data_IF_296098327753
#
_entry.id   IF_296098327753
#
_cell.length_a   1.000
_cell.length_b   1.000
_cell.length_c   1.000
_cell.angle_alpha   90.00
_cell.angle_beta   90.00
_cell.angle_gamma   90.00
#
_symmetry.space_group_name_H-M   'P 1'
#
loop_
_entity.id
_entity.type
_entity.pdbx_description
1 polymer ?
#
# COMPACT_ATOMS: atom_id res chain seq x y z
N UNK A 1 -2.47 -8.34 18.94
CA UNK A 1 -2.55 -7.02 18.37
C UNK A 1 -3.44 -6.29 19.50
N UNK A 2 -2.76 -4.55 19.75
CA UNK A 2 -3.75 -3.68 20.49
C UNK A 2 -5.06 -3.81 19.49
N UNK A 3 -6.70 -3.40 19.64
CA UNK A 3 -7.48 -3.44 19.14
C UNK A 3 -7.42 -2.16 18.26
N UNK A 4 -6.71 -0.94 18.32
CA UNK A 4 -6.54 0.12 17.08
C UNK A 4 -5.93 0.19 16.54
N UNK A 5 -5.42 -1.11 15.53
CA UNK A 5 -4.17 -1.38 14.48
C UNK A 5 -4.78 -2.18 13.71
N UNK A 6 -6.53 -1.42 12.77
CA UNK A 6 -7.07 -2.02 12.13
C UNK A 6 -6.54 -2.04 10.84
N UNK A 7 -5.92 -1.78 10.48
CA UNK A 7 -5.02 -1.41 9.42
C UNK A 7 -3.84 -1.65 9.60
N UNK A 8 -2.93 -2.10 8.34
CA UNK A 8 -1.40 -2.42 8.35
C UNK A 8 -0.56 -1.84 8.88
N UNK A 9 0.20 -2.62 10.25
CA UNK A 9 0.94 -2.10 11.63
C UNK A 9 2.17 -1.56 10.74
N UNK A 10 2.19 -0.08 11.66
CA UNK A 10 3.69 0.14 11.39
C UNK A 10 5.43 -0.80 11.11
N UNK A 11 4.84 -2.14 11.81
CA UNK A 11 6.22 -2.66 12.22
C UNK A 11 6.50 -3.86 11.04
N UNK A 12 5.00 -3.88 10.62
CA UNK A 12 5.13 -5.06 9.60
C UNK A 12 5.56 -3.57 8.21
N UNK A 13 5.27 -3.04 7.90
CA UNK A 13 5.73 -1.84 6.96
C UNK A 13 7.26 -1.51 6.84
N UNK A 14 7.67 -1.37 8.35
CA UNK A 14 9.33 -1.30 8.58
C UNK A 14 9.65 -2.72 7.78
N UNK A 15 9.74 -3.70 8.56
CA UNK A 15 10.33 -5.19 7.77
C UNK A 15 10.21 -4.91 6.53
N UNK A 16 8.96 -4.89 5.83
CA UNK A 16 8.80 -5.10 4.31
C UNK A 16 9.69 -3.52 3.36
N UNK A 17 9.95 -2.70 4.45
CA UNK A 17 10.75 -1.83 3.86
C UNK A 17 12.16 -1.55 3.73
N UNK A 18 12.41 -2.52 4.46
CA UNK A 18 13.72 -3.38 4.57
C UNK A 18 14.35 -4.26 3.57
N UNK A 19 13.03 -5.16 3.23
CA UNK A 19 13.04 -5.87 1.77
C UNK A 19 13.01 -5.75 0.68
N UNK A 20 12.31 -4.57 0.65
CA UNK A 20 11.83 -3.29 -0.75
C UNK A 20 13.36 -2.62 -1.08
N UNK A 21 13.66 -1.89 -0.05
CA UNK A 21 14.39 -0.85 -0.49
C UNK A 21 15.82 -1.49 -0.73
N UNK A 22 16.22 -2.32 -0.01
CA UNK A 22 17.87 -3.09 -0.30
C UNK A 22 17.97 -3.43 -1.29
N UNK A 23 16.81 -3.90 -2.42
CA UNK A 23 16.31 -4.12 -4.20
C UNK A 23 17.20 -3.27 -5.06
N UNK A 24 17.76 -3.49 -5.97
CA UNK A 24 18.19 -3.43 -6.76
C UNK A 24 17.37 -1.87 -7.58
N UNK A 25 17.90 -0.79 -7.96
CA UNK A 25 17.06 -0.02 -8.32
C UNK A 25 16.15 0.84 -7.32
N UNK A 26 15.97 0.14 -6.29
CA UNK A 26 14.32 0.41 -5.63
C UNK A 26 14.60 1.72 -4.99
N UNK A 27 15.87 2.77 -4.70
CA UNK A 27 16.38 3.33 -4.46
C UNK A 27 16.76 4.82 -4.89
N UNK A 28 17.39 4.12 -6.37
CA UNK A 28 17.94 4.94 -7.29
C UNK A 28 16.85 5.99 -8.17
N UNK A 29 17.85 7.28 -7.95
CA UNK A 29 17.12 8.61 -8.35
C UNK A 29 17.95 9.37 -9.20
N UNK A 30 17.22 10.19 -10.18
CA UNK A 30 18.17 11.17 -11.07
C UNK A 30 18.73 12.11 -9.92
N UNK A 31 19.99 12.36 -9.54
CA UNK A 31 20.32 13.72 -8.53
C UNK A 31 20.48 14.92 -8.95
N UNK A 32 19.98 15.60 -10.26
CA UNK A 32 19.53 17.02 -10.54
C UNK A 32 18.35 16.98 -11.09
N UNK A 33 17.07 15.91 -11.10
CA UNK A 33 15.88 15.86 -11.22
C UNK A 33 14.95 15.35 -10.32
N UNK A 34 15.70 14.57 -9.14
CA UNK A 34 14.82 13.43 -7.98
C UNK A 34 13.85 12.99 -8.90
N UNK A 35 13.89 12.43 -9.97
CA UNK A 35 13.12 11.56 -10.42
C UNK A 35 13.38 9.95 -10.58
N UNK A 36 12.70 9.13 -11.12
CA UNK A 36 13.15 7.66 -10.97
C UNK A 36 13.60 7.84 -12.53
N UNK A 37 14.49 6.97 -12.92
CA UNK A 37 15.67 6.96 -13.99
C UNK A 37 14.83 5.56 -14.90
N UNK A 38 14.19 5.98 -16.08
CA UNK A 38 13.97 4.59 -17.20
C UNK A 38 15.41 3.69 -17.09
N UNK A 39 14.76 2.22 -16.46
CA UNK A 39 15.99 1.09 -16.79
C UNK A 39 16.64 0.77 -15.66
N UNK A 40 16.96 2.44 -14.72
CA UNK A 40 17.97 2.03 -13.29
C UNK A 40 16.60 2.02 -12.48
N UNK A 41 15.99 2.35 -12.39
CA UNK A 41 15.13 2.68 -10.83
C UNK A 41 13.91 1.40 -11.44
N UNK A 42 13.85 1.15 -10.00
CA UNK A 42 12.68 -0.16 -9.84
C UNK A 42 11.31 0.38 -8.47
N UNK A 43 10.84 0.22 -9.34
CA UNK A 43 9.23 -0.19 -8.19
C UNK A 43 9.12 -2.05 -7.84
N UNK A 44 9.25 -2.37 -6.62
CA UNK A 44 9.05 -3.38 -6.13
C UNK A 44 7.47 -3.08 -5.35
N UNK A 45 6.55 -4.11 -5.34
CA UNK A 45 5.53 -4.47 -5.03
C UNK A 45 5.59 -5.95 -4.23
N UNK A 46 4.66 -5.55 -2.81
CA UNK A 46 3.97 -7.14 -2.36
C UNK A 46 2.59 -7.11 -2.09
N UNK A 47 2.08 -8.12 -1.72
CA UNK A 47 0.84 -8.34 -1.36
C UNK A 47 0.63 -8.22 0.17
N UNK A 48 -0.36 -7.79 0.42
CA UNK A 48 -0.74 -7.15 1.89
C UNK A 48 -1.89 -8.39 2.66
N UNK A 49 -1.88 -9.72 2.93
CA UNK A 49 -3.29 -9.99 3.52
C UNK A 49 -2.91 -10.35 5.32
N UNK A 50 -3.98 -10.81 5.33
CA UNK A 50 -4.04 -11.60 6.57
C UNK A 50 -4.78 -12.70 7.06
N UNK A 51 -4.18 -13.66 7.60
CA UNK A 51 -4.36 -15.40 8.05
C UNK A 51 -4.80 -15.54 9.26
N UNK A 52 -5.78 -16.26 9.31
CA UNK A 52 -6.33 -17.08 10.87
C UNK A 52 -7.88 -17.05 10.69
N UNK A 53 -8.50 -16.56 11.83
CA UNK A 53 -9.68 -16.23 12.00
C UNK A 53 -9.90 -15.34 13.01
N UNK A 54 -11.54 -14.79 13.64
CA UNK A 54 -11.98 -14.45 14.42
C UNK A 54 -11.10 -13.70 15.81
N UNK A 55 -10.86 -14.68 16.00
CA UNK A 55 -10.36 -14.59 17.60
C UNK A 55 -8.18 -14.94 17.45
N UNK A 56 -8.15 -14.37 16.35
CA UNK A 56 -6.41 -14.61 15.99
C UNK A 56 -5.96 -14.45 14.45
N UNK A 57 -5.77 -13.73 14.43
CA UNK A 57 -5.61 -13.35 12.94
C UNK A 57 -4.04 -12.78 13.25
N UNK A 58 -3.01 -13.03 11.76
CA UNK A 58 -1.76 -13.02 11.67
C UNK A 58 -1.59 -11.73 10.09
N UNK A 59 -0.66 -10.53 10.31
CA UNK A 59 -0.92 -10.25 8.91
C UNK A 59 0.72 -10.93 8.58
N UNK A 60 0.77 -11.05 7.23
CA UNK A 60 1.71 -11.40 5.78
C UNK A 60 1.30 -11.08 4.97
N UNK A 61 2.58 -10.59 4.67
CA UNK A 61 3.32 -10.18 3.48
C UNK A 61 4.01 -11.40 2.01
N UNK A 62 3.63 -11.35 1.26
CA UNK A 62 4.01 -11.77 0.01
C UNK A 62 5.36 -11.91 -0.34
N UNK A 63 6.27 -12.59 -0.99
CA UNK A 63 7.99 -12.04 -1.61
C UNK A 63 7.31 -10.55 -2.51
N UNK A 64 8.37 -9.71 -2.55
CA UNK A 64 8.56 -8.60 -3.35
C UNK A 64 8.55 -8.95 -4.90
N UNK A 65 7.63 -8.68 -5.84
CA UNK A 65 7.88 -8.70 -7.03
C UNK A 65 8.30 -7.66 -7.84
N UNK A 66 9.01 -7.99 -8.85
CA UNK A 66 9.56 -6.89 -9.46
C UNK A 66 8.69 -5.99 -10.68
N UNK A 67 8.36 -5.02 -10.54
CA UNK A 67 8.19 -4.01 -11.79
C UNK A 67 8.89 -3.13 -12.49
N UNK A 68 8.72 -1.58 -12.52
CA UNK A 68 9.50 -1.13 -13.43
C UNK A 68 9.89 0.37 -12.61
N UNK A 69 10.43 1.22 -13.47
CA UNK A 69 10.81 2.45 -12.78
C UNK A 69 9.36 3.37 -12.36
N UNK A 70 8.20 2.75 -12.77
CA UNK A 70 6.97 3.96 -12.23
C UNK A 70 5.80 2.91 -12.36
N UNK A 71 6.00 1.62 -12.12
CA UNK A 71 4.92 0.96 -11.46
C UNK A 71 4.94 -0.75 -11.20
N UNK A 72 4.58 -1.10 -10.29
CA UNK A 72 4.56 -2.68 -10.26
C UNK A 72 3.32 -3.17 -10.01
N UNK A 73 3.04 -4.46 -10.13
CA UNK A 73 1.86 -5.33 -10.11
C UNK A 73 1.93 -6.51 -9.06
N UNK A 74 0.73 -6.21 -7.92
CA UNK A 74 1.37 -7.48 -7.07
C UNK A 74 0.21 -8.24 -6.99
N UNK A 75 0.83 -9.69 -6.75
CA UNK A 75 -0.16 -10.14 -7.05
C UNK A 75 -1.82 -10.42 -6.58
N UNK A 76 -2.73 -10.87 -7.10
CA UNK A 76 -3.90 -10.77 -6.46
C UNK A 76 -4.39 -11.71 -6.02
N UNK A 77 -3.54 -13.02 -6.01
CA UNK A 77 -3.72 -14.41 -5.55
C UNK A 77 -2.60 -14.82 -4.12
N UNK A 78 -2.61 -15.00 -3.04
CA UNK A 78 -1.75 -15.72 -2.12
C UNK A 78 -1.86 -16.90 -1.72
N UNK A 79 -1.18 -17.85 -1.69
CA UNK A 79 -1.06 -19.28 -0.91
C UNK A 79 -0.46 -18.96 0.33
N UNK A 80 -1.04 -19.44 1.38
CA UNK A 80 -0.26 -19.30 3.03
C UNK A 80 -0.14 -21.23 3.35
N UNK A 81 1.11 -21.19 3.56
CA UNK A 81 1.40 -22.75 3.80
C UNK A 81 0.86 -23.17 5.39
N UNK A 82 0.34 -22.26 6.01
CA UNK A 82 -0.09 -22.57 7.53
C UNK A 82 -1.51 -22.53 7.31
N UNK A 83 -2.11 -21.69 6.51
CA UNK A 83 -3.99 -21.73 6.31
C UNK A 83 -4.52 -22.03 5.21
N UNK A 84 -5.68 -22.75 5.20
CA UNK A 84 -6.48 -22.83 3.78
C UNK A 84 -6.91 -21.45 3.13
N UNK A 85 -6.76 -21.83 1.89
CA UNK A 85 -7.26 -20.11 1.29
C UNK A 85 -8.77 -19.28 1.66
N UNK A 86 -9.30 -20.70 2.28
CA UNK A 86 -10.91 -19.94 3.41
C UNK A 86 -10.47 -18.84 4.20
N UNK A 87 -9.13 -19.41 4.98
CA UNK A 87 -8.74 -18.35 6.11
C UNK A 87 -7.54 -17.34 5.26
N UNK A 88 -8.04 -16.84 4.08
CA UNK A 88 -6.63 -15.94 3.78
C UNK A 88 -7.40 -14.60 3.09
N UNK A 89 -7.29 -13.42 4.16
CA UNK A 89 -7.89 -12.28 2.78
C UNK A 89 -6.67 -11.51 2.50
N UNK A 90 -6.83 -11.04 1.18
CA UNK A 90 -5.95 -10.33 0.99
C UNK A 90 -6.46 -8.39 0.94
N UNK A 91 -5.96 -7.67 1.76
CA UNK A 91 -6.36 -6.43 2.70
C UNK A 91 -5.61 -5.29 1.81
N UNK A 92 -4.72 -5.86 1.27
CA UNK A 92 -3.79 -4.23 0.81
C UNK A 92 -2.26 -4.73 -0.43
N UNK A 93 -1.71 -4.10 -0.71
CA UNK A 93 -0.73 -3.97 -1.47
C UNK A 93 0.18 -2.90 -0.43
N UNK A 94 1.78 -3.70 -0.57
CA UNK A 94 3.00 -2.62 -0.47
C UNK A 94 3.81 -2.43 -1.53
N UNK A 95 3.94 -1.24 -1.87
CA UNK A 95 5.24 -1.36 -2.68
C UNK A 95 6.30 0.32 -2.39
N UNK A 96 7.24 0.07 -3.09
CA UNK A 96 8.17 1.25 -3.07
C UNK A 96 8.04 2.42 -4.11
N UNK A 97 8.29 3.81 -3.96
CA UNK A 97 9.02 4.34 -4.89
C UNK A 97 10.50 4.96 -5.04
N UNK A 98 10.88 4.64 -6.33
CA UNK A 98 12.10 5.39 -6.60
C UNK A 98 12.06 6.61 -5.94
N UNK A 99 12.94 7.53 -5.32
CA UNK A 99 12.91 9.26 -5.29
C UNK A 99 11.92 9.92 -4.01
N UNK A 100 11.38 8.86 -3.28
CA UNK A 100 10.14 9.34 -2.43
C UNK A 100 9.48 10.14 -2.49
N UNK A 101 8.86 9.84 -3.88
CA UNK A 101 7.42 10.82 -4.24
C UNK A 101 6.38 10.44 -3.29
N UNK A 102 5.37 11.25 -3.48
CA UNK A 102 3.84 10.61 -3.05
C UNK A 102 2.92 9.74 -3.44
N UNK A 103 1.90 8.92 -3.26
CA UNK A 103 1.49 8.06 -3.69
C UNK A 103 0.68 8.85 -5.27
N UNK A 104 0.74 7.85 -6.47
CA UNK A 104 0.35 8.39 -8.15
C UNK A 104 -1.03 8.20 -7.75
N UNK A 105 -1.47 8.87 -8.79
CA UNK A 105 -3.19 8.59 -9.28
C UNK A 105 -3.39 7.01 -9.48
N UNK A 106 -2.43 6.42 -9.68
CA UNK A 106 -2.58 4.67 -10.40
C UNK A 106 -2.35 4.52 -9.09
N UNK A 107 -1.69 4.47 -8.24
CA UNK A 107 -1.63 4.19 -6.99
C UNK A 107 -2.98 3.42 -5.90
N UNK A 108 -3.51 5.26 -5.86
CA UNK A 108 -5.09 5.57 -5.36
C UNK A 108 -6.62 4.08 -6.14
N UNK A 109 -5.79 3.79 -7.53
CA UNK A 109 -6.83 3.38 -8.24
C UNK A 109 -6.40 1.70 -7.88
N UNK A 110 -5.36 1.08 -7.10
CA UNK A 110 -4.75 -0.33 -6.91
C UNK A 110 -5.39 -1.03 -5.93
N UNK A 111 -6.39 -1.29 -5.55
CA UNK A 111 -7.06 -2.38 -4.75
C UNK A 111 -6.84 -3.84 -4.93
N UNK A 112 -6.93 -3.92 -4.06
CA UNK A 112 -7.19 -5.72 -4.06
C UNK A 112 -8.83 -6.46 -4.61
N UNK A 113 -10.13 -4.86 -5.08
CA UNK A 113 -10.94 -5.21 -4.84
C UNK A 113 -11.29 -4.48 -6.16
N UNK A 114 -11.79 -5.08 -7.02
CA UNK A 114 -12.35 -4.39 -8.46
C UNK A 114 -12.92 -3.67 -8.05
N UNK A 115 -13.12 -2.69 -7.61
CA UNK A 115 -13.77 -1.20 -6.42
C UNK A 115 -14.21 0.03 -7.33
N UNK A 116 -13.95 -0.19 -8.57
CA UNK A 116 -14.12 0.92 -9.52
C UNK A 116 -15.04 0.50 -10.61
N UNK A 117 -15.94 0.10 -10.73
CA UNK A 117 -17.31 0.10 -11.35
C UNK A 117 -18.79 0.28 -10.53
N UNK A 118 -19.38 1.43 -10.67
CA UNK A 118 -20.67 1.61 -9.96
C UNK A 118 -21.91 0.95 -10.59
N UNK A 119 -21.48 0.43 -11.83
CA UNK A 119 -22.89 -0.42 -11.75
C UNK A 119 -22.67 -1.79 -11.97
N UNK A 120 -21.12 -2.02 -11.41
CA UNK A 120 -21.11 -3.87 -11.05
C UNK A 120 -20.79 -3.61 -9.37
N UNK A 121 -21.19 -2.55 -8.98
CA UNK A 121 -21.02 -1.94 -7.59
C UNK A 121 -21.95 -3.29 -6.42
N UNK A 122 -23.09 -4.05 -7.19
CA UNK A 122 -24.03 -4.62 -6.38
C UNK A 122 -23.95 -5.77 -6.44
N UNK A 123 -22.57 -6.28 -7.37
CA UNK A 123 -22.19 -7.77 -7.94
C UNK A 123 -20.84 -7.91 -7.77
N UNK A 124 -19.88 -7.04 -7.37
CA UNK A 124 -18.60 -7.21 -7.17
C UNK A 124 -18.16 -7.38 -5.57
N UNK A 125 -19.06 -7.35 -4.90
CA UNK A 125 -18.99 -7.83 -3.77
C UNK A 125 -18.59 -9.12 -4.11
N UNK A 126 -17.92 -10.24 -4.28
CA UNK A 126 -17.09 -11.41 -4.82
C UNK A 126 -16.27 -12.09 -5.15
N UNK A 127 -15.52 -11.32 -6.15
CA UNK A 127 -14.57 -12.78 -7.04
C UNK A 127 -13.06 -11.99 -7.11
N UNK A 128 -12.77 -11.99 -5.85
CA UNK A 128 -11.51 -12.50 -5.47
C UNK A 128 -12.10 -14.11 -5.02
N UNK A 129 -11.28 -15.01 -5.26
CA UNK A 129 -11.57 -16.12 -5.13
C UNK A 129 -10.58 -16.49 -3.41
N UNK A 130 -11.30 -16.54 -2.61
CA UNK A 130 -11.13 -16.35 -1.21
C UNK A 130 -11.50 -15.52 -0.30
N UNK A 131 -11.70 -13.86 -0.83
CA UNK A 131 -12.83 -13.09 0.07
C UNK A 131 -13.89 -12.89 -0.08
N UNK A 132 -14.85 -13.73 0.33
CA UNK A 132 -15.97 -13.54 0.52
C UNK A 132 -16.82 -12.85 1.68
N UNK A 133 -15.79 -11.89 2.50
CA UNK A 133 -16.38 -11.40 3.47
C UNK A 133 -15.03 -10.22 4.00
N UNK A 134 -15.13 -9.11 4.44
CA UNK A 134 -14.04 -8.41 5.11
C UNK A 134 -13.85 -9.15 6.20
N UNK A 135 -12.08 -9.97 6.48
CA UNK A 135 -11.59 -10.42 7.54
C UNK A 135 -11.96 -9.34 8.62
N UNK A 136 -12.42 -10.38 9.48
CA UNK A 136 -12.88 -9.86 11.07
C UNK A 136 -11.99 -10.27 12.24
N UNK A 137 -10.92 -9.36 13.17
CA UNK A 137 -10.69 -9.41 14.71
C UNK A 137 -11.34 -9.41 15.37
N UNK A 138 -11.98 -9.87 16.47
CA UNK A 138 -12.54 -9.44 17.52
C UNK A 138 -14.11 -8.91 17.43
N UNK A 139 -14.27 -9.49 16.51
CA UNK A 139 -15.74 -8.69 16.03
C UNK A 139 -15.36 -7.69 14.67
N UNK A 140 -14.39 -6.96 14.62
CA UNK A 140 -13.89 -5.47 14.27
C UNK A 140 -13.54 -6.09 12.80
N UNK A 141 -13.62 -5.06 11.47
CA UNK A 141 -13.37 -5.26 9.91
C UNK A 141 -12.11 -4.75 10.18
N UNK A 142 -10.94 -5.61 9.43
CA UNK A 142 -9.65 -5.41 8.97
C UNK A 142 -9.86 -4.19 7.93
N UNK A 143 -9.47 -3.06 8.31
CA UNK A 143 -9.39 -1.92 7.28
C UNK A 143 -8.71 -2.56 5.81
N UNK A 144 -9.50 -2.72 4.49
CA UNK A 144 -8.28 -2.27 3.74
C UNK A 144 -7.33 -0.57 3.31
N UNK A 145 -6.23 -1.10 3.02
CA UNK A 145 -5.41 -0.14 2.76
C UNK A 145 -4.20 -0.65 1.86
N UNK A 146 -3.48 0.25 1.39
CA UNK A 146 -2.26 0.22 0.35
C UNK A 146 -1.10 0.96 0.47
N UNK A 147 -0.14 0.61 0.76
CA UNK A 147 0.85 1.67 1.60
C UNK A 147 2.27 1.68 0.85
N UNK A 148 2.72 3.01 1.07
CA UNK A 148 4.48 3.18 -0.04
C UNK A 148 5.65 3.08 1.01
N UNK A 149 6.43 3.14 0.54
CA UNK A 149 8.29 3.12 1.77
C UNK A 149 8.82 3.44 0.75
N UNK A 150 9.78 4.55 1.16
CA UNK A 150 10.20 5.28 0.22
C UNK A 150 11.73 5.72 1.64
N UNK A 151 12.72 6.06 0.68
CA UNK A 151 14.08 6.77 1.13
C UNK A 151 14.28 7.58 0.55
N UNK A 152 14.43 9.10 1.02
CA UNK A 152 14.71 10.29 0.75
C UNK A 152 15.82 10.22 0.51
N UNK A 153 16.40 11.07 -0.32
CA UNK A 153 17.97 11.33 -0.86
C UNK A 153 19.01 11.72 0.79
N UNK A 154 18.42 12.36 1.51
CA UNK A 154 19.08 12.27 2.89
C UNK A 154 19.21 11.02 3.87
N UNK A 155 18.63 9.62 3.47
CA UNK A 155 18.06 8.68 4.32
C UNK A 155 17.29 8.07 5.07
N UNK A 156 15.89 9.34 4.95
CA UNK A 156 14.85 9.45 5.91
C UNK A 156 13.93 8.43 5.31
N UNK A 157 13.79 7.55 6.10
CA UNK A 157 12.39 6.73 5.83
C UNK A 157 10.79 7.30 5.71
N UNK A 158 10.03 7.20 4.18
CA UNK A 158 8.88 7.54 4.64
C UNK A 158 8.24 5.91 4.54
N UNK A 159 6.31 5.68 5.34
CA UNK A 159 5.61 4.91 5.48
C UNK A 159 4.69 5.50 5.33
N UNK A 160 4.07 5.61 4.33
CA UNK A 160 2.64 5.88 4.24
C UNK A 160 1.49 4.60 3.98
N UNK A 161 0.20 4.86 4.36
CA UNK A 161 -1.02 4.46 4.16
C UNK A 161 -2.04 4.89 3.06
N UNK A 162 -2.87 4.10 2.53
CA UNK A 162 -3.53 5.33 2.25
C UNK A 162 -5.05 4.11 2.15
N UNK A 163 -6.40 4.82 1.52
CA UNK A 163 -7.78 4.09 2.28
C UNK A 163 -8.21 4.42 0.98
N UNK A 164 -9.15 3.34 0.24
CA UNK A 164 -10.11 3.49 -0.92
C UNK A 164 -10.71 4.39 -0.74
N UNK A 165 -11.45 4.75 0.76
CA UNK A 165 -11.84 6.17 0.92
C UNK A 165 -11.23 7.41 0.47
N UNK A 166 -10.23 7.04 0.36
CA UNK A 166 -8.69 8.33 -0.33
C UNK A 166 -7.89 9.16 1.14
N UNK A 167 -8.59 8.90 1.97
CA UNK A 167 -7.00 9.36 3.09
C UNK A 167 -5.93 8.95 3.07
N UNK A 168 -4.77 9.60 3.14
CA UNK A 168 -3.20 9.21 2.97
C UNK A 168 -2.74 9.90 3.87
N UNK A 169 -2.30 8.74 4.51
CA UNK A 169 -1.49 9.39 6.29
C UNK A 169 -0.43 8.65 5.89
N UNK A 170 0.53 9.69 6.68
CA UNK A 170 2.11 9.20 7.16
C UNK A 170 2.34 8.70 8.47
N UNK A 171 3.18 7.73 8.40
CA UNK A 171 3.44 7.68 10.17
C UNK A 171 4.83 8.60 10.53
N UNK A 172 4.40 9.64 11.86
CA UNK A 172 5.30 10.27 12.09
C UNK A 172 6.66 9.72 13.88
N UNK A 173 7.46 9.37 13.07
CA UNK A 173 8.77 8.39 14.00
C UNK A 173 8.86 9.37 15.24
N UNK A 174 7.98 11.02 14.81
CA UNK A 174 8.47 11.84 16.38
C UNK A 174 7.60 11.99 17.47
N UNK A 175 6.00 11.39 16.61
CA UNK A 175 4.81 11.82 17.20
C UNK A 175 4.53 10.04 17.61
N UNK A 176 5.41 8.64 16.93
CA UNK A 176 4.39 7.81 17.47
C UNK A 176 3.23 7.47 16.93
N UNK A 177 2.78 7.39 15.65
CA UNK A 177 1.76 7.89 15.38
C UNK A 177 1.16 7.97 13.90
N UNK A 178 -0.11 7.47 13.56
CA UNK A 178 -0.18 7.68 11.76
C UNK A 178 -0.26 9.41 12.03
N UNK A 179 -0.47 10.17 10.75
CA UNK A 179 -0.77 11.84 11.05
C UNK A 179 -1.54 11.73 9.55
N UNK A 180 -2.96 12.01 9.42
CA UNK A 180 -3.69 12.29 8.08
C UNK A 180 -2.78 13.75 7.13
N UNK A 181 -2.48 13.31 5.85
CA UNK A 181 -1.87 13.98 5.34
C UNK A 181 -3.17 14.69 4.57
N UNK A 182 -4.05 14.20 4.46
CA UNK A 182 -5.46 14.93 3.41
C UNK A 182 -5.92 13.87 2.85
N UNK A 183 -7.08 13.75 1.95
CA UNK A 183 -8.03 12.73 1.37
C UNK A 183 -7.57 13.40 0.24
N UNK A 184 -7.48 12.42 -0.77
CA UNK A 184 -6.94 12.43 -2.29
C UNK A 184 -8.11 11.42 -3.13
N UNK A 185 -8.03 12.12 -4.17
CA UNK A 185 -8.89 11.41 -5.38
C UNK A 185 -8.03 11.24 -6.37
N UNK A 186 -7.96 9.77 -7.45
CA UNK A 186 -7.00 9.52 -8.42
C UNK A 186 -7.51 10.48 -9.80
N UNK A 187 -6.73 11.25 -10.57
CA UNK A 187 -7.12 12.01 -11.64
C UNK A 187 -7.20 10.81 -12.98
N UNK A 188 -8.20 10.53 -13.84
CA UNK A 188 -8.39 9.96 -14.48
C UNK A 188 -7.95 10.64 -16.24
N UNK A 189 -7.71 11.80 -16.09
CA UNK A 189 -6.67 12.47 -17.43
C UNK A 189 -5.69 12.18 -17.55
N UNK A 190 -4.53 11.49 -16.82
CA UNK A 190 -3.48 11.16 -17.29
C UNK A 190 -2.79 9.78 -16.35
N UNK A 191 -2.66 8.86 -16.55
CA UNK A 191 -2.11 7.85 -15.45
C UNK A 191 -1.17 8.06 -14.51
N UNK A 192 -0.18 8.89 -15.28
CA UNK A 192 1.47 9.38 -14.34
C UNK A 192 0.92 10.57 -13.77
N UNK A 193 -0.52 11.08 -13.29
CA UNK A 193 -1.29 12.42 -13.03
C UNK A 193 -1.06 12.17 -11.49
N UNK A 194 -0.55 13.48 -10.52
CA UNK A 194 -0.98 13.53 -9.35
C UNK A 194 -2.33 13.56 -8.94
N UNK A 195 -2.10 12.83 -8.04
CA UNK A 195 -3.64 12.88 -7.74
C UNK A 195 -4.48 14.24 -6.97
N UNK A 196 -5.64 14.49 -6.72
CA UNK A 196 -6.07 15.87 -6.18
C UNK A 196 -6.49 15.87 -5.13
N UNK A 197 -5.88 15.82 -4.61
CA UNK A 197 -6.67 16.19 -2.41
C UNK A 197 -7.01 17.56 -2.52
N UNK A 198 -8.33 17.62 -1.10
CA UNK A 198 -8.48 18.36 -0.83
C UNK A 198 -8.00 19.63 -0.23
N UNK A 199 -6.36 19.67 0.54
CA UNK A 199 -6.20 20.84 0.69
C UNK A 199 -4.60 21.16 -0.12
N UNK A 200 -5.30 21.09 -1.52
CA UNK A 200 -3.77 21.47 -2.95
C UNK A 200 -3.43 19.87 -2.68
N UNK A 201 -1.45 20.20 -3.35
CA UNK A 201 -1.35 18.89 -3.43
C UNK A 201 -0.60 17.64 -1.97
N UNK A 202 -0.50 16.92 -2.38
CA UNK A 202 -0.09 16.18 -1.34
C UNK A 202 1.35 16.51 -0.47
N UNK A 203 1.40 17.16 0.59
CA UNK A 203 2.71 17.08 1.55
C UNK A 203 3.56 16.47 2.28
N UNK A 204 4.57 15.36 2.46
CA UNK A 204 4.99 14.69 3.34
C UNK A 204 5.11 15.20 4.02
N UNK A 205 5.25 14.84 5.77
CA UNK A 205 6.18 15.32 6.77
C UNK A 205 7.72 15.14 6.72
N UNK A 206 8.16 16.21 7.29
CA UNK A 206 9.63 16.71 7.51
C UNK A 206 9.87 16.37 8.73
N UNK A 207 10.76 15.29 9.15
CA UNK A 207 10.65 14.97 10.43
C UNK A 207 11.82 14.46 10.29
#
# INVERSE_FOLDING_TARGET
>A
MPVEDRSIPIDLLRDVADALLKRPGARTCDPATRRPIQGLSTEYCATVYVTGGRESLSWRVSEPVRGSHARCSAPLQVEDDDHPASQVWVVGFIHNHPCGSPPSSVDLLAWPTDAFDPMTAMAVVRLVPGNPAPALFKGVAIEMASALVAERGDGTRVYLRYFPTGEVEQWSGRRRRWILLGTCAPTLSRLDATPRCTQGPLQLLRE
#
